data_IF_204585415054
#
_entry.id   IF_204585415054
#
_cell.length_a   1.000
_cell.length_b   1.000
_cell.length_c   1.000
_cell.angle_alpha   90.00
_cell.angle_beta   90.00
_cell.angle_gamma   90.00
#
_symmetry.space_group_name_H-M   'P 1'
#
loop_
_entity.id
_entity.type
_entity.pdbx_description
1 polymer ?
#
# COMPACT_ATOMS: atom_id res chain seq x y z
N UNK A 1 -19.62 -7.71 20.00
CA UNK A 1 -17.92 -6.82 19.46
C UNK A 1 -18.13 -5.46 18.93
N UNK A 2 -17.87 -4.71 20.12
CA UNK A 2 -17.68 -3.22 19.49
C UNK A 2 -15.79 -2.86 19.21
N UNK A 3 -15.90 -3.44 17.55
CA UNK A 3 -14.89 -2.11 17.16
C UNK A 3 -14.76 -1.11 17.52
N UNK A 4 -13.72 -0.30 17.75
CA UNK A 4 -13.51 1.05 18.02
C UNK A 4 -13.26 1.59 16.60
N UNK A 5 -14.29 2.34 16.14
CA UNK A 5 -14.16 3.25 15.43
C UNK A 5 -13.64 4.13 14.98
N UNK A 6 -12.36 4.30 15.90
CA UNK A 6 -11.21 5.03 15.88
C UNK A 6 -9.70 5.43 15.37
N UNK A 7 -10.04 6.42 14.53
CA UNK A 7 -8.70 6.18 13.90
C UNK A 7 -7.49 6.83 14.75
N UNK A 8 -6.07 5.86 14.73
CA UNK A 8 -4.98 5.72 16.04
C UNK A 8 -3.89 6.02 14.96
N UNK A 9 -3.31 7.52 15.17
CA UNK A 9 -1.86 7.99 14.44
C UNK A 9 -0.84 6.91 15.05
N UNK A 10 0.21 6.25 14.30
CA UNK A 10 0.78 5.91 14.45
C UNK A 10 2.46 6.51 14.04
N UNK A 11 3.12 6.29 14.37
CA UNK A 11 4.83 6.58 13.74
C UNK A 11 5.32 4.90 13.49
N UNK A 12 5.78 5.16 12.01
CA UNK A 12 6.44 4.10 11.49
C UNK A 12 8.13 4.21 11.32
N UNK A 13 8.68 3.47 11.90
CA UNK A 13 10.11 3.48 11.12
C UNK A 13 10.13 2.96 9.51
N UNK A 14 10.71 3.64 8.99
CA UNK A 14 11.29 2.67 7.67
C UNK A 14 12.17 3.14 6.69
N UNK A 15 13.29 2.53 5.95
CA UNK A 15 13.96 3.84 5.09
C UNK A 15 13.97 3.07 3.61
N UNK A 16 14.23 4.61 3.20
CA UNK A 16 13.87 5.01 1.48
C UNK A 16 15.71 4.96 0.98
N UNK A 17 15.68 3.77 -0.01
CA UNK A 17 17.24 4.03 -0.61
C UNK A 17 16.67 3.75 -2.07
N UNK A 18 17.36 5.49 -2.72
CA UNK A 18 17.12 4.90 -4.32
C UNK A 18 17.98 6.05 -5.04
N UNK A 19 17.78 5.98 -7.00
CA UNK A 19 18.57 6.80 -7.74
C UNK A 19 17.05 6.97 -8.32
N UNK A 20 17.40 8.52 -8.83
CA UNK A 20 16.59 9.23 -9.66
C UNK A 20 17.43 9.58 -10.48
N UNK A 21 16.73 10.23 -12.22
CA UNK A 21 17.90 10.56 -12.94
C UNK A 21 16.82 11.09 -14.14
N UNK A 22 17.23 11.86 -15.06
CA UNK A 22 16.92 12.27 -15.81
C UNK A 22 17.68 12.56 -17.20
N UNK A 23 17.32 12.27 -18.51
CA UNK A 23 18.25 12.73 -19.20
C UNK A 23 17.52 13.28 -20.71
N UNK A 24 18.09 13.88 -21.53
CA UNK A 24 17.74 14.91 -22.46
C UNK A 24 18.79 13.94 -23.88
N UNK A 25 17.99 13.82 -25.08
CA UNK A 25 18.88 13.56 -26.26
C UNK A 25 18.52 14.24 -27.14
N UNK A 26 18.96 14.71 -27.74
CA UNK A 26 18.53 15.66 -29.26
C UNK A 26 19.21 14.60 -29.81
N UNK A 27 18.53 14.03 -31.03
CA UNK A 27 18.78 13.16 -31.23
C UNK A 27 19.16 13.85 -33.06
N UNK A 28 18.54 14.73 -33.50
CA UNK A 28 18.42 15.35 -34.43
C UNK A 28 18.19 17.02 -34.43
N UNK A 29 18.15 18.19 -34.81
CA UNK A 29 17.52 19.45 -34.95
C UNK A 29 15.73 19.56 -34.61
N UNK A 30 15.11 18.74 -34.67
CA UNK A 30 13.93 18.02 -34.64
C UNK A 30 13.51 17.15 -33.73
N UNK A 31 14.17 16.40 -33.30
CA UNK A 31 13.83 15.36 -32.71
C UNK A 31 14.51 15.59 -30.98
N UNK A 32 13.66 14.79 -30.35
CA UNK A 32 14.06 15.11 -28.94
C UNK A 32 13.22 13.97 -27.96
N UNK A 33 14.40 13.18 -27.37
CA UNK A 33 14.43 12.27 -26.16
C UNK A 33 14.52 12.16 -24.98
N UNK A 34 13.41 12.55 -24.52
CA UNK A 34 12.91 12.45 -22.30
C UNK A 34 13.16 11.19 -21.88
N UNK A 35 14.17 10.84 -21.03
CA UNK A 35 14.15 9.51 -20.10
C UNK A 35 14.31 10.10 -18.96
N UNK A 36 12.83 10.09 -17.86
CA UNK A 36 12.65 10.19 -16.57
C UNK A 36 13.37 8.83 -15.73
N UNK A 37 13.67 7.88 -14.91
CA UNK A 37 13.31 7.50 -14.24
C UNK A 37 13.72 7.41 -12.20
N UNK A 38 12.98 6.45 -11.88
CA UNK A 38 13.53 6.59 -10.29
C UNK A 38 13.44 5.18 -10.01
N UNK A 39 14.08 4.76 -9.35
CA UNK A 39 14.20 3.41 -8.76
C UNK A 39 14.63 3.47 -7.37
N UNK A 40 13.83 2.65 -6.41
CA UNK A 40 13.71 2.87 -5.26
C UNK A 40 13.33 1.79 -4.46
N UNK A 41 13.89 1.66 -3.16
CA UNK A 41 14.25 0.43 -2.45
C UNK A 41 13.41 0.89 -0.87
N UNK A 42 12.40 0.28 -0.53
CA UNK A 42 11.70 1.30 0.37
C UNK A 42 10.98 -0.35 1.29
N UNK A 43 11.91 -0.14 2.52
CA UNK A 43 11.71 -1.11 3.64
C UNK A 43 11.33 -0.40 5.21
N UNK A 44 10.08 -1.26 5.70
CA UNK A 44 9.77 -0.53 7.09
C UNK A 44 10.74 -1.60 7.84
N UNK A 45 11.14 -0.73 8.86
CA UNK A 45 11.57 -1.17 10.56
C UNK A 45 10.65 -2.33 11.16
N UNK A 46 11.83 -2.58 12.17
CA UNK A 46 11.06 -3.33 13.36
C UNK A 46 10.25 -2.94 13.89
N UNK A 47 8.65 -3.61 13.73
CA UNK A 47 7.29 -3.01 14.52
C UNK A 47 6.27 -4.15 14.38
N UNK A 48 5.75 -4.39 15.48
CA UNK A 48 4.38 -4.92 15.36
C UNK A 48 3.28 -4.41 14.87
N UNK A 49 2.20 -4.66 14.41
CA UNK A 49 0.47 -4.14 14.36
C UNK A 49 0.05 -5.00 14.18
N UNK A 50 -1.18 -4.77 14.78
CA UNK A 50 -2.56 -5.38 14.53
C UNK A 50 -2.94 -5.23 13.07
N UNK A 51 -3.35 -6.32 12.63
CA UNK A 51 -4.22 -6.09 11.38
C UNK A 51 -5.65 -6.24 12.16
N UNK A 52 -6.41 -4.99 11.48
CA UNK A 52 -7.70 -4.73 11.95
C UNK A 52 -8.69 -5.71 10.91
N UNK A 53 -8.52 -5.49 9.91
CA UNK A 53 -8.89 -6.41 8.75
C UNK A 53 -9.03 -8.17 8.81
N UNK A 54 -7.70 -8.66 9.33
CA UNK A 54 -7.48 -9.66 9.29
C UNK A 54 -7.81 -10.04 10.50
N UNK A 55 -8.52 -10.65 11.17
CA UNK A 55 -8.83 -11.03 12.73
C UNK A 55 -8.41 -12.32 13.12
N UNK A 56 -7.99 -13.04 11.89
CA UNK A 56 -7.82 -14.60 11.78
C UNK A 56 -6.04 -14.80 12.09
N UNK A 57 -5.11 -13.63 11.57
CA UNK A 57 -4.26 -13.28 11.75
C UNK A 57 -3.42 -13.35 13.48
N UNK A 58 -4.43 -12.80 14.07
CA UNK A 58 -3.88 -12.64 15.71
C UNK A 58 -4.85 -13.99 16.30
N UNK A 59 -4.90 -14.82 15.78
CA UNK A 59 -5.74 -16.03 16.35
C UNK A 59 -4.71 -17.44 16.67
N UNK A 60 -3.64 -17.57 17.85
CA UNK A 60 -3.32 -18.46 17.99
C UNK A 60 -4.19 -19.50 19.01
N UNK A 61 -4.60 -20.52 18.90
CA UNK A 61 -5.47 -20.92 19.31
C UNK A 61 -4.47 -22.43 19.98
N UNK A 62 -4.92 -22.28 21.43
CA UNK A 62 -3.40 -23.35 22.19
C UNK A 62 -4.75 -24.32 22.86
N UNK A 63 -4.73 -25.49 22.21
CA UNK A 63 -5.47 -26.25 23.33
C UNK A 63 -4.33 -26.57 24.51
N UNK A 64 -4.73 -25.62 25.75
CA UNK A 64 -3.86 -26.00 26.94
C UNK A 64 -4.63 -27.22 27.87
N UNK A 65 -4.67 -27.78 27.68
CA UNK A 65 -4.93 -28.73 29.13
C UNK A 65 -4.37 -28.18 30.52
N UNK A 66 -3.42 -27.36 30.68
CA UNK A 66 -2.58 -27.09 32.05
C UNK A 66 -2.29 -25.19 32.03
N UNK A 67 -3.84 -24.43 32.10
CA UNK A 67 -3.73 -23.27 32.99
C UNK A 67 -2.63 -22.27 32.91
N UNK A 68 -1.84 -22.00 33.90
CA UNK A 68 -1.08 -21.05 33.96
C UNK A 68 0.06 -21.48 32.70
N UNK A 69 0.55 -22.76 33.01
CA UNK A 69 1.63 -23.39 32.27
C UNK A 69 1.58 -23.33 30.60
N UNK A 70 0.22 -23.68 30.44
CA UNK A 70 -0.35 -23.50 28.93
C UNK A 70 -0.37 -21.68 28.75
N UNK A 71 -1.02 -20.80 29.35
CA UNK A 71 -0.37 -19.30 29.18
C UNK A 71 0.59 -18.86 28.84
N UNK A 72 1.55 -19.59 30.04
CA UNK A 72 2.93 -18.84 29.59
C UNK A 72 3.60 -19.24 28.37
N UNK A 73 3.63 -21.00 27.71
CA UNK A 73 3.47 -21.32 26.39
C UNK A 73 3.07 -20.33 25.57
N UNK A 74 1.77 -19.39 25.69
CA UNK A 74 1.05 -19.02 24.42
C UNK A 74 2.05 -17.68 24.35
N UNK A 75 2.29 -16.92 25.50
CA UNK A 75 2.62 -15.84 25.41
C UNK A 75 3.91 -15.77 25.01
N UNK A 76 5.15 -16.70 25.43
CA UNK A 76 5.92 -16.85 25.05
C UNK A 76 6.42 -17.53 23.23
N UNK A 77 5.00 -17.78 22.56
CA UNK A 77 5.04 -18.46 21.25
C UNK A 77 4.81 -16.82 20.54
N UNK A 78 4.52 -16.01 21.14
CA UNK A 78 4.19 -14.50 20.66
C UNK A 78 5.24 -13.97 20.89
N UNK A 79 6.75 -14.38 21.14
CA UNK A 79 7.89 -13.79 21.32
C UNK A 79 8.17 -13.02 22.78
N UNK A 80 7.50 -13.41 23.74
CA UNK A 80 7.47 -12.92 25.09
C UNK A 80 8.40 -13.66 25.57
N UNK A 81 9.76 -12.92 26.44
CA UNK A 81 10.49 -13.27 27.05
C UNK A 81 10.05 -14.34 27.89
N UNK A 82 11.12 -15.10 28.86
CA UNK A 82 10.24 -16.61 29.61
C UNK A 82 10.14 -16.07 30.68
N UNK A 83 10.54 -15.08 31.47
CA UNK A 83 10.58 -14.52 33.14
C UNK A 83 9.13 -13.23 32.68
N UNK A 84 8.59 -12.80 31.93
CA UNK A 84 7.31 -11.84 31.53
C UNK A 84 6.73 -12.47 31.20
N UNK A 85 6.52 -13.61 29.86
CA UNK A 85 5.23 -14.86 29.99
C UNK A 85 4.86 -15.31 30.86
N UNK A 86 5.85 -15.62 31.92
CA UNK A 86 5.75 -16.76 33.36
C UNK A 86 4.85 -15.66 34.04
N UNK A 87 5.19 -14.41 34.35
CA UNK A 87 4.62 -13.69 34.95
C UNK A 87 3.26 -13.33 34.73
N UNK A 88 3.13 -12.72 33.63
CA UNK A 88 2.48 -12.54 32.45
C UNK A 88 0.56 -13.31 32.82
N UNK A 89 1.49 -14.49 32.75
CA UNK A 89 0.35 -15.83 32.41
C UNK A 89 -0.16 -15.81 34.32
N UNK A 90 0.64 -16.06 35.03
CA UNK A 90 0.53 -15.77 36.35
C UNK A 90 -0.56 -14.36 37.22
N UNK A 91 -0.48 -13.47 36.14
CA UNK A 91 -1.10 -12.43 36.54
C UNK A 91 -2.80 -12.77 35.63
N UNK A 92 -2.70 -13.14 34.69
CA UNK A 92 -3.91 -13.71 34.09
C UNK A 92 -4.58 -15.06 34.94
N UNK A 93 -3.71 -15.80 35.04
CA UNK A 93 -4.48 -16.62 35.99
C UNK A 93 -5.29 -16.57 37.60
N UNK A 94 -4.62 -15.43 38.29
CA UNK A 94 -4.94 -15.05 39.20
C UNK A 94 -6.48 -14.13 38.94
N UNK A 95 -6.49 -13.77 38.10
CA UNK A 95 -8.02 -13.21 37.31
C UNK A 95 -8.82 -14.19 37.08
N UNK A 96 -8.55 -15.00 37.06
CA UNK A 96 -9.89 -15.98 36.24
C UNK A 96 -9.49 -16.98 37.69
N UNK A 97 -11.17 -17.53 38.49
CA UNK A 97 -11.28 -18.58 39.36
C UNK A 97 -10.64 -19.43 39.08
N UNK A 98 -10.18 -20.74 39.91
CA UNK A 98 -9.31 -21.92 39.89
C UNK A 98 -9.60 -23.15 38.99
N UNK A 99 -10.61 -22.68 37.90
CA UNK A 99 -11.05 -23.60 37.00
C UNK A 99 -10.70 -23.91 35.65
N UNK A 100 -10.30 -25.00 35.46
CA UNK A 100 -9.97 -25.43 34.08
C UNK A 100 -10.00 -24.26 32.96
N UNK A 101 -8.99 -23.85 33.12
CA UNK A 101 -9.01 -22.91 31.62
C UNK A 101 -8.46 -23.94 30.25
N UNK A 102 -9.34 -24.32 29.74
CA UNK A 102 -9.44 -25.33 28.85
C UNK A 102 -8.55 -24.86 28.01
N UNK A 103 -9.29 -23.88 27.12
CA UNK A 103 -8.58 -23.38 25.63
C UNK A 103 -8.97 -21.84 25.59
N UNK A 104 -7.59 -21.59 25.42
CA UNK A 104 -7.05 -19.66 24.82
C UNK A 104 -6.82 -19.64 23.23
N UNK A 105 -7.53 -18.51 23.03
CA UNK A 105 -6.92 -17.68 21.84
C UNK A 105 -6.92 -16.33 22.29
N UNK A 106 -5.61 -16.25 21.42
CA UNK A 106 -5.43 -14.58 21.47
C UNK A 106 -5.65 -14.00 20.21
N UNK A 107 -6.12 -12.73 20.25
CA UNK A 107 -7.11 -12.10 19.32
C UNK A 107 -6.46 -10.99 19.47
N UNK A 108 -6.70 -10.06 18.58
CA UNK A 108 -6.78 -8.79 18.23
C UNK A 108 -7.05 -7.69 19.38
N UNK A 109 -8.55 -8.43 19.99
CA UNK A 109 -9.09 -7.55 20.88
C UNK A 109 -8.28 -7.95 22.25
N UNK A 110 -7.50 -9.13 22.48
CA UNK A 110 -7.22 -9.82 24.01
C UNK A 110 -7.13 -10.80 24.21
N UNK A 111 -7.42 -11.81 25.12
CA UNK A 111 -6.96 -13.08 25.60
C UNK A 111 -8.62 -13.82 25.57
N UNK A 112 -9.07 -14.41 24.83
CA UNK A 112 -10.41 -15.16 24.69
C UNK A 112 -9.89 -16.37 25.06
N UNK A 113 -10.83 -16.94 26.52
CA UNK A 113 -10.74 -17.98 27.46
C UNK A 113 -12.21 -18.43 27.52
N UNK A 114 -11.97 -19.78 27.43
CA UNK A 114 -13.51 -20.52 27.39
C UNK A 114 -13.19 -21.08 28.75
N UNK A 115 -14.38 -20.67 29.60
CA UNK A 115 -14.75 -20.79 30.68
C UNK A 115 -15.75 -21.44 31.48
N UNK A 116 -15.84 -22.79 32.01
CA UNK A 116 -17.63 -23.20 31.80
C UNK A 116 -18.53 -23.16 30.67
N UNK A 117 -18.36 -23.20 29.42
CA UNK A 117 -18.91 -22.60 28.35
C UNK A 117 -18.72 -21.40 27.76
N UNK A 118 -18.63 -20.53 28.64
CA UNK A 118 -18.67 -19.18 28.28
C UNK A 118 -17.48 -18.50 27.95
N UNK A 119 -17.81 -17.80 26.83
CA UNK A 119 -16.16 -16.85 26.08
C UNK A 119 -16.31 -15.53 27.61
N UNK A 120 -14.77 -15.28 27.74
CA UNK A 120 -14.35 -14.56 28.81
C UNK A 120 -13.24 -13.57 27.77
N UNK A 121 -13.55 -12.67 27.38
CA UNK A 121 -12.36 -11.89 27.01
C UNK A 121 -11.51 -11.07 27.84
N UNK A 122 -10.40 -11.15 27.64
CA UNK A 122 -8.99 -9.84 28.79
C UNK A 122 -8.83 -9.57 28.40
N UNK A 123 -9.34 -8.23 27.77
CA UNK A 123 -9.04 -6.55 27.63
C UNK A 123 -7.56 -6.59 28.29
N UNK A 124 -6.91 -5.56 27.05
CA UNK A 124 -5.77 -4.97 27.22
C UNK A 124 -3.99 -5.68 26.87
N UNK A 125 -4.17 -7.26 27.06
CA UNK A 125 -3.05 -7.86 26.25
C UNK A 125 -3.05 -8.15 24.90
N UNK A 126 -3.84 -7.11 23.80
CA UNK A 126 -3.95 -7.22 22.76
C UNK A 126 -2.15 -6.31 21.98
N UNK A 127 -1.70 -5.60 22.64
CA UNK A 127 -0.30 -5.28 22.31
C UNK A 127 0.28 -6.28 22.35
N UNK A 128 0.42 -7.44 22.56
CA UNK A 128 1.22 -8.00 22.38
C UNK A 128 1.65 -9.37 20.68
N UNK A 129 0.22 -9.35 20.43
CA UNK A 129 -0.52 -9.59 19.21
C UNK A 129 -0.23 -9.08 17.89
N UNK A 130 1.02 -8.91 16.94
CA UNK A 130 0.67 -8.19 16.21
C UNK A 130 1.26 -8.96 14.94
N UNK A 131 0.83 -8.21 13.53
CA UNK A 131 2.12 -8.80 12.69
C UNK A 131 3.41 -8.25 12.76
N UNK A 132 4.32 -8.48 12.18
CA UNK A 132 5.81 -8.37 12.04
C UNK A 132 5.79 -7.27 10.93
N UNK A 133 6.17 -6.05 10.43
CA UNK A 133 6.22 -5.07 9.74
C UNK A 133 7.44 -5.32 9.34
N UNK A 134 9.02 -5.35 9.80
CA UNK A 134 9.96 -5.38 8.68
C UNK A 134 9.86 -5.86 7.97
N UNK A 135 10.47 -5.55 6.88
CA UNK A 135 11.34 -5.13 5.17
C UNK A 135 10.01 -5.59 4.62
N UNK A 136 9.01 -5.33 5.06
CA UNK A 136 8.11 -4.91 4.48
C UNK A 136 8.28 -3.68 3.32
N UNK A 137 7.72 -3.58 2.50
CA UNK A 137 7.30 -2.39 1.46
C UNK A 137 6.83 -1.36 2.39
N UNK A 138 7.24 -0.28 1.96
CA UNK A 138 6.07 1.39 2.38
C UNK A 138 5.30 0.71 1.14
N UNK A 139 3.56 1.33 1.83
CA UNK A 139 2.67 1.71 0.70
C UNK A 139 3.14 2.52 0.08
N UNK A 140 2.63 2.55 -1.13
CA UNK A 140 2.68 3.87 -2.12
C UNK A 140 4.01 3.39 -2.82
N UNK A 141 4.95 3.17 -2.62
CA UNK A 141 6.77 2.97 -3.03
C UNK A 141 6.52 2.05 -4.50
N UNK A 142 7.27 2.70 -5.34
CA UNK A 142 7.50 1.50 -6.81
C UNK A 142 9.13 1.39 -6.47
N UNK A 143 9.56 -0.14 -7.03
CA UNK A 143 10.44 -0.23 -7.15
C UNK A 143 11.49 0.15 -8.61
N UNK A 144 10.48 0.49 -9.35
CA UNK A 144 10.84 1.31 -10.75
C UNK A 144 10.00 1.73 -11.18
N UNK A 145 9.96 3.39 -11.12
CA UNK A 145 9.28 4.09 -12.49
C UNK A 145 10.60 4.83 -13.09
N UNK A 146 9.63 4.76 -14.25
CA UNK A 146 9.98 5.40 -15.88
C UNK A 146 9.07 6.11 -16.42
N UNK A 147 9.58 7.38 -16.94
CA UNK A 147 8.55 7.68 -18.60
C UNK A 147 9.56 7.88 -19.29
N UNK A 148 9.84 7.71 -21.07
CA UNK A 148 9.93 8.27 -22.23
C UNK A 148 9.18 8.79 -22.89
N UNK A 149 10.10 10.05 -23.16
CA UNK A 149 9.09 10.79 -24.23
C UNK A 149 10.15 11.15 -25.92
N UNK A 150 9.23 10.79 -26.96
CA UNK A 150 10.27 11.07 -27.98
C UNK A 150 8.75 12.45 -28.51
N UNK A 151 9.90 13.53 -28.41
CA UNK A 151 9.16 14.91 -29.18
C UNK A 151 9.92 15.13 -30.83
N UNK A 152 9.15 14.67 -31.93
CA UNK A 152 9.31 15.02 -33.24
C UNK A 152 8.65 16.74 -33.65
N UNK A 153 9.38 17.67 -33.90
CA UNK A 153 9.16 18.74 -34.75
C UNK A 153 9.12 18.82 -36.05
N UNK A 154 7.79 19.27 -36.34
CA UNK A 154 8.06 19.38 -38.10
C UNK A 154 7.77 20.96 -38.60
N UNK A 155 8.73 21.38 -39.41
CA UNK A 155 8.80 22.85 -39.08
C UNK A 155 7.78 23.15 -40.39
N UNK A 156 7.01 23.86 -40.94
CA UNK A 156 6.18 24.53 -41.80
C UNK A 156 6.72 25.93 -42.20
N UNK A 157 6.22 26.46 -43.21
CA UNK A 157 6.76 28.19 -43.66
C UNK A 157 5.63 29.22 -42.41
N UNK A 158 4.30 28.33 -42.08
CA UNK A 158 3.57 29.44 -41.11
C UNK A 158 3.97 29.07 -39.70
N UNK A 159 4.88 28.00 -39.16
CA UNK A 159 5.00 27.72 -37.64
C UNK A 159 5.39 26.36 -37.72
N UNK A 160 5.06 25.31 -36.84
CA UNK A 160 5.86 24.11 -36.48
C UNK A 160 4.50 23.35 -35.67
N UNK A 161 4.59 22.09 -35.92
CA UNK A 161 4.04 21.04 -35.26
C UNK A 161 4.87 20.30 -34.60
N UNK A 162 4.58 20.17 -33.43
CA UNK A 162 5.66 19.12 -32.52
C UNK A 162 4.35 18.18 -31.91
N UNK A 163 4.91 17.08 -32.33
CA UNK A 163 4.31 15.64 -31.55
C UNK A 163 5.05 14.72 -31.01
N UNK A 164 4.24 14.77 -29.83
CA UNK A 164 4.91 14.26 -28.76
C UNK A 164 4.10 12.96 -28.53
N UNK A 165 5.31 11.52 -28.23
CA UNK A 165 4.79 10.54 -28.03
C UNK A 165 5.32 9.97 -26.70
N UNK A 166 4.42 9.57 -25.27
CA UNK A 166 5.42 9.29 -24.09
C UNK A 166 4.79 7.67 -23.22
N UNK A 167 5.62 7.42 -23.26
CA UNK A 167 5.10 5.88 -22.44
C UNK A 167 6.15 6.05 -21.12
N UNK A 168 4.42 5.63 -19.66
CA UNK A 168 4.70 5.69 -18.70
C UNK A 168 5.01 4.25 -18.10
N UNK A 169 5.65 3.93 -17.70
CA UNK A 169 5.97 3.13 -16.68
C UNK A 169 5.79 2.93 -15.62
N UNK A 170 5.07 2.54 -14.47
CA UNK A 170 4.98 2.65 -13.20
C UNK A 170 4.42 1.42 -12.36
N UNK A 171 5.77 1.02 -11.49
CA UNK A 171 6.05 -0.59 -10.80
C UNK A 171 4.86 -0.64 -10.01
N UNK A 172 4.89 -2.17 -9.63
CA UNK A 172 3.93 -2.55 -8.75
C UNK A 172 4.36 -1.67 -7.38
N UNK A 173 3.56 -2.01 -6.44
CA UNK A 173 3.03 -0.88 -5.16
C UNK A 173 2.00 -2.15 -4.39
N UNK A 174 2.77 -2.15 -2.95
CA UNK A 174 1.52 -2.10 -1.70
C UNK A 174 0.89 -1.49 -1.79
N UNK A 175 -0.61 -1.59 -1.22
CA UNK A 175 -1.37 -0.61 -0.84
C UNK A 175 -1.82 -0.69 0.65
N UNK A 176 -1.38 -1.55 1.29
CA UNK A 176 -0.97 -1.90 3.12
C UNK A 176 0.35 -1.86 3.13
N UNK A 177 0.65 -1.40 4.66
CA UNK A 177 1.87 -1.49 5.36
C UNK A 177 2.14 -3.58 5.85
N UNK A 178 1.15 -4.23 5.76
CA UNK A 178 0.90 -5.54 5.75
C UNK A 178 1.31 -6.16 4.79
N UNK A 179 1.40 -5.67 2.95
CA UNK A 179 1.95 -6.46 1.96
C UNK A 179 1.06 -7.75 1.61
N UNK A 180 -0.08 -7.21 2.14
CA UNK A 180 -1.35 -8.67 1.87
C UNK A 180 -1.62 -8.66 0.00
N UNK A 181 -1.41 -9.94 -0.37
CA UNK A 181 -1.76 -9.93 -1.91
C UNK A 181 -3.05 -8.89 -2.31
N UNK A 182 -4.12 -9.18 -1.29
CA UNK A 182 -5.65 -8.68 -1.36
C UNK A 182 -5.12 -7.31 -2.03
N UNK A 183 -4.07 -6.24 -1.39
CA UNK A 183 -3.76 -4.80 -1.82
C UNK A 183 -2.99 -4.49 -2.33
N UNK A 184 -2.07 -5.82 -3.41
CA UNK A 184 -1.56 -5.61 -4.11
C UNK A 184 -1.62 -4.57 -5.20
N UNK A 185 -1.29 -3.87 -5.71
CA UNK A 185 -1.08 -3.04 -7.17
C UNK A 185 -0.57 -3.70 -7.99
N UNK A 186 -0.99 -3.89 -9.48
CA UNK A 186 0.27 -4.35 -10.50
C UNK A 186 0.43 -3.55 -10.58
N UNK A 187 1.70 -3.79 -11.86
CA UNK A 187 2.60 -2.41 -12.68
C UNK A 187 1.18 -1.76 -13.85
N UNK A 188 1.52 -0.73 -14.01
CA UNK A 188 0.86 0.16 -14.76
C UNK A 188 1.53 0.66 -15.92
N UNK A 189 1.38 0.48 -16.99
CA UNK A 189 1.43 1.13 -18.54
C UNK A 189 0.84 1.59 -18.93
N UNK A 190 1.40 2.75 -19.40
CA UNK A 190 0.06 4.30 -20.14
C UNK A 190 0.87 4.42 -21.51
N UNK A 191 0.37 4.89 -22.50
CA UNK A 191 0.87 5.22 -24.19
C UNK A 191 0.26 6.95 -24.29
N UNK A 192 0.34 7.85 -24.19
CA UNK A 192 0.04 9.15 -24.63
C UNK A 192 0.69 9.79 -25.54
N UNK A 193 -0.09 10.57 -26.57
CA UNK A 193 0.16 10.91 -27.67
C UNK A 193 -0.61 12.63 -27.71
N UNK A 194 0.37 13.62 -27.54
CA UNK A 194 -0.15 14.59 -28.10
C UNK A 194 0.39 15.74 -29.30
N UNK A 195 -0.44 16.05 -30.01
CA UNK A 195 -0.06 16.80 -31.33
C UNK A 195 -0.02 18.67 -31.16
N UNK A 196 0.78 19.05 -31.37
CA UNK A 196 0.24 20.35 -31.18
C UNK A 196 0.95 21.47 -32.75
N UNK A 197 0.17 22.17 -33.08
CA UNK A 197 0.56 23.06 -33.70
C UNK A 197 0.54 24.93 -33.19
N UNK A 198 2.03 25.34 -33.56
CA UNK A 198 2.41 26.87 -33.02
C UNK A 198 2.52 27.61 -34.71
N UNK A 199 2.11 28.92 -34.83
CA UNK A 199 2.43 29.31 -35.55
C UNK A 199 3.50 30.18 -35.55
N UNK A 200 4.04 30.81 -36.89
CA UNK A 200 5.08 31.46 -36.76
C UNK A 200 5.39 32.73 -35.88
N UNK A 201 3.88 33.02 -35.67
CA UNK A 201 4.09 34.87 -34.51
C UNK A 201 3.87 33.92 -33.23
N UNK A 202 4.00 32.93 -32.69
CA UNK A 202 3.73 32.35 -31.31
C UNK A 202 2.36 33.16 -30.62
N UNK A 203 1.73 33.43 -31.27
CA UNK A 203 0.61 34.13 -30.79
C UNK A 203 -0.78 33.34 -30.11
N UNK A 204 -0.48 32.00 -30.52
CA UNK A 204 -1.28 31.05 -30.13
C UNK A 204 -1.45 29.61 -30.43
N UNK A 205 -2.00 28.67 -30.18
CA UNK A 205 -1.64 27.32 -30.37
C UNK A 205 -2.78 26.50 -30.16
N UNK A 206 -2.57 25.42 -31.28
CA UNK A 206 -3.92 24.65 -31.48
C UNK A 206 -3.25 23.18 -30.95
N UNK A 207 -4.27 21.78 -30.48
CA UNK A 207 -3.53 20.95 -29.97
C UNK A 207 -4.67 20.01 -30.24
N UNK A 208 -4.15 18.78 -30.78
CA UNK A 208 -5.01 17.57 -29.58
C UNK A 208 -4.26 16.44 -28.72
N UNK A 209 -4.99 15.65 -28.40
CA UNK A 209 -4.02 15.06 -27.14
C UNK A 209 -5.06 13.58 -27.32
N UNK A 210 -4.36 12.08 -27.28
CA UNK A 210 -4.72 11.26 -26.68
C UNK A 210 -4.24 10.58 -25.96
N UNK A 211 -4.74 10.38 -24.46
CA UNK A 211 -4.44 10.03 -23.16
C UNK A 211 -4.65 8.05 -23.49
N UNK A 212 -3.59 7.39 -22.80
CA UNK A 212 -4.17 6.08 -22.43
C UNK A 212 -4.81 5.26 -23.79
N UNK A 213 -3.15 5.37 -25.14
CA UNK A 213 -3.98 4.78 -26.08
C UNK A 213 -4.26 3.48 -26.27
N UNK A 214 -3.24 2.69 -25.49
CA UNK A 214 -4.23 1.10 -25.71
C UNK A 214 -5.17 0.50 -25.13
N UNK A 215 -6.20 2.16 -24.28
CA UNK A 215 -6.90 1.93 -23.01
C UNK A 215 -7.23 0.92 -22.12
N UNK A 216 -5.77 0.56 -21.45
CA UNK A 216 -5.48 -0.49 -20.48
C UNK A 216 -6.48 0.18 -19.26
N UNK A 217 -7.39 -0.83 -18.50
CA UNK A 217 -7.62 -0.75 -17.40
C UNK A 217 -6.75 -0.74 -16.22
N UNK A 218 -5.80 -0.17 -15.25
CA UNK A 218 -5.29 -0.43 -14.68
C UNK A 218 -6.22 0.06 -12.77
N UNK A 219 -5.42 -0.95 -11.66
CA UNK A 219 -6.12 -0.69 -10.56
C UNK A 219 -5.11 0.29 -10.10
N UNK A 220 -5.59 1.26 -9.57
CA UNK A 220 -4.58 2.39 -8.67
C UNK A 220 -5.06 2.66 -7.79
N UNK A 221 -5.87 2.18 -6.85
CA UNK A 221 -6.59 1.94 -5.63
C UNK A 221 -6.67 0.59 -5.36
N UNK A 222 -6.69 0.14 -3.99
CA UNK A 222 -7.77 -0.59 -3.31
C UNK A 222 -7.60 -0.11 -1.96
N UNK A 223 -8.80 -0.31 -1.59
CA UNK A 223 -9.05 0.52 -0.12
C UNK A 223 -10.41 -0.82 0.44
N UNK A 224 -10.06 -1.35 1.87
CA UNK A 224 -11.01 -1.71 2.43
C UNK A 224 -12.03 -0.77 3.84
N UNK A 225 -13.39 -0.62 3.22
CA UNK A 225 -14.25 0.17 4.17
C UNK A 225 -14.21 -0.61 5.54
N UNK A 226 -14.23 0.07 6.94
CA UNK A 226 -14.36 -1.02 8.26
C UNK A 226 -15.03 -1.80 8.20
N UNK A 227 -14.86 -2.70 8.82
CA UNK A 227 -16.03 -3.81 9.40
C UNK A 227 -16.99 -3.33 9.85
N UNK A 228 -17.75 -2.21 10.64
CA UNK A 228 -18.62 -2.00 10.89
C UNK A 228 -19.50 -1.16 9.83
N UNK A 229 -18.83 -1.02 8.40
CA UNK A 229 -19.66 -1.02 7.05
C UNK A 229 -19.41 -2.20 6.29
N UNK A 230 -19.33 -3.36 7.20
CA UNK A 230 -19.56 -4.42 6.08
C UNK A 230 -18.20 -4.63 5.39
N UNK A 231 -17.34 -4.20 5.96
CA UNK A 231 -15.52 -4.52 5.13
C UNK A 231 -15.42 -4.67 3.41
N UNK A 232 -16.30 -4.15 2.62
CA UNK A 232 -16.43 -4.16 1.46
C UNK A 232 -15.09 -3.56 0.95
N UNK A 233 -14.75 -4.31 -0.04
CA UNK A 233 -13.57 -4.03 -0.98
C UNK A 233 -14.01 -2.63 -2.37
N UNK A 234 -12.96 -1.76 -2.10
CA UNK A 234 -13.33 -0.80 -3.22
C UNK A 234 -11.96 -0.49 -4.34
N UNK A 235 -12.25 -1.35 -5.15
CA UNK A 235 -11.24 -0.74 -6.12
C UNK A 235 -11.33 0.33 -7.46
N UNK A 236 -10.29 1.50 -6.90
CA UNK A 236 -10.05 2.37 -8.11
C UNK A 236 -9.60 1.83 -9.53
N UNK A 237 -9.91 2.43 -10.42
CA UNK A 237 -9.69 2.41 -11.75
C UNK A 237 -8.63 3.38 -12.36
N UNK A 238 -7.95 3.35 -12.70
CA UNK A 238 -7.49 4.48 -13.87
C UNK A 238 -8.39 4.64 -14.98
N UNK A 239 -8.61 6.62 -15.57
CA UNK A 239 -9.12 6.85 -16.23
C UNK A 239 -8.94 5.71 -17.57
N UNK A 240 -10.10 5.36 -18.08
CA UNK A 240 -9.91 4.80 -19.91
C UNK A 240 -9.86 6.08 -20.74
N UNK A 241 -9.15 5.48 -22.22
CA UNK A 241 -8.73 6.39 -22.94
C UNK A 241 -9.42 8.01 -23.05
N UNK A 242 -8.84 8.96 -23.36
CA UNK A 242 -9.39 9.91 -23.46
C UNK A 242 -8.93 10.93 -24.75
N UNK A 243 -9.67 11.23 -25.45
CA UNK A 243 -9.02 12.48 -26.18
C UNK A 243 -10.03 13.43 -26.31
N UNK A 244 -8.56 14.85 -26.86
CA UNK A 244 -9.79 16.41 -26.68
C UNK A 244 -8.43 17.13 -27.51
N UNK A 245 -8.73 18.46 -27.17
CA UNK A 245 -8.64 19.53 -28.09
C UNK A 245 -8.15 20.64 -26.98
N UNK A 246 -6.85 20.88 -27.27
CA UNK A 246 -6.02 22.35 -26.37
C UNK A 246 -6.29 23.42 -27.21
N UNK A 247 -6.44 24.67 -26.77
CA UNK A 247 -6.12 25.45 -27.61
C UNK A 247 -5.51 26.89 -26.37
N UNK A 248 -4.39 27.69 -26.35
CA UNK A 248 -4.06 28.71 -25.72
C UNK A 248 -3.77 29.63 -26.29
N UNK A 249 -3.69 30.88 -25.90
CA UNK A 249 -3.16 32.31 -26.69
C UNK A 249 -2.08 32.65 -26.01
N UNK A 250 -1.11 33.14 -25.93
CA UNK A 250 -0.24 34.44 -25.81
C UNK A 250 -0.37 35.99 -25.49
N UNK A 251 -0.74 36.63 -24.57
CA UNK A 251 -1.06 38.23 -24.57
C UNK A 251 -0.05 38.88 -24.60
#
# INVERSE_FOLDING_TARGET
LIYNAGAVNKTFDYVNKGLEGAMKFFISDNTELDVNWLMLDSKMGEQLQDDPLNPNQATTVLAAGNGVAGLTGLFQATGMDAATAAATAAYVGSLLPNAALTNFALTDTGIIASYQGALITLPGLSSVVGVQLEGNRYPGTTELDYNISLTQRFPHDSGSTDVRLTYVHKGDREGSIFNTPKYHLPEQQYMDMTATYTPSSEDWYAGVYVKNIADKRHNIGVEQSSTLQGGMTQVTYAQPRTYGLAFGMNF
#
